data_IF_323222299756
#
_entry.id   IF_323222299756
#
_cell.length_a   1.000
_cell.length_b   1.000
_cell.length_c   1.000
_cell.angle_alpha   90.00
_cell.angle_beta   90.00
_cell.angle_gamma   90.00
#
_symmetry.space_group_name_H-M   'P 1'
#
loop_
_entity.id
_entity.type
_entity.pdbx_description
1 polymer ?
#
# COMPACT_ATOMS: atom_id res chain seq x y z
N UNK A 1 4.13 -20.29 34.75
CA UNK A 1 4.13 -21.05 32.80
C UNK A 1 3.63 -19.63 31.85
N UNK A 2 4.53 -19.23 30.96
CA UNK A 2 3.40 -18.39 30.11
C UNK A 2 2.31 -18.96 29.35
N UNK A 3 1.12 -18.05 29.41
CA UNK A 3 0.02 -19.65 28.40
C UNK A 3 0.72 -19.11 26.98
N UNK A 4 0.98 -20.07 26.75
CA UNK A 4 1.66 -20.79 25.10
C UNK A 4 0.14 -20.06 24.28
N UNK A 5 0.43 -19.27 23.21
CA UNK A 5 -0.54 -18.48 22.06
C UNK A 5 -1.08 -20.13 21.48
N UNK A 6 -2.21 -20.04 21.62
CA UNK A 6 -2.95 -21.71 20.86
C UNK A 6 -3.87 -21.27 20.05
N UNK A 7 -4.50 -20.07 19.77
CA UNK A 7 -5.33 -19.64 18.47
C UNK A 7 -5.05 -18.04 18.09
N UNK A 8 -4.86 -17.94 17.03
CA UNK A 8 -4.85 -16.54 16.49
C UNK A 8 -5.81 -16.03 15.13
N UNK A 9 -6.48 -15.03 14.62
CA UNK A 9 -7.00 -14.25 13.96
C UNK A 9 -5.90 -13.84 12.86
N UNK A 10 -6.66 -13.89 11.78
CA UNK A 10 -5.73 -12.85 10.80
C UNK A 10 -6.66 -12.51 9.92
N UNK A 11 -6.80 -11.16 9.91
CA UNK A 11 -7.49 -10.36 8.82
C UNK A 11 -6.61 -9.60 7.79
N UNK A 12 -8.00 -9.05 7.06
CA UNK A 12 -7.20 -7.77 6.02
C UNK A 12 -8.42 -7.03 5.96
N UNK A 13 -7.92 -5.25 5.88
CA UNK A 13 -8.77 -4.27 6.14
C UNK A 13 -8.18 -3.03 5.57
N UNK A 14 -9.18 -2.43 5.21
CA UNK A 14 -9.01 -0.99 4.24
C UNK A 14 -8.91 -1.47 2.89
N UNK A 15 -8.16 -1.01 2.33
CA UNK A 15 -8.15 -1.43 0.68
C UNK A 15 -6.93 -2.36 0.82
N UNK A 16 -8.01 -2.94 -0.52
CA UNK A 16 -6.41 -3.90 -0.79
C UNK A 16 -5.60 -4.32 -1.49
N UNK A 17 -4.46 -4.53 -1.49
CA UNK A 17 -3.03 -4.56 -2.26
C UNK A 17 -2.29 -6.08 -2.80
N UNK A 18 -1.92 -6.12 -3.76
CA UNK A 18 -1.28 -7.32 -4.18
C UNK A 18 -0.20 -7.98 -3.37
N UNK A 19 -0.22 -9.15 -3.21
CA UNK A 19 0.95 -9.50 -1.74
C UNK A 19 0.04 -9.61 -0.52
N UNK A 20 -1.31 -9.15 -0.12
CA UNK A 20 -2.05 -9.39 1.22
C UNK A 20 -2.48 -11.21 0.92
N UNK A 21 -2.49 -11.73 -0.15
CA UNK A 21 -2.78 -13.17 -0.38
C UNK A 21 -1.64 -13.82 0.29
N UNK A 22 -0.15 -13.40 -0.14
CA UNK A 22 0.90 -13.91 0.35
C UNK A 22 1.44 -13.81 1.83
N UNK A 23 1.06 -12.38 2.07
CA UNK A 23 1.07 -12.29 3.62
C UNK A 23 0.11 -12.87 4.67
N UNK A 24 -1.33 -13.37 4.47
CA UNK A 24 -1.98 -14.65 4.89
C UNK A 24 -1.86 -15.92 4.78
N UNK A 25 -0.88 -16.93 3.53
CA UNK A 25 -0.46 -17.65 3.91
C UNK A 25 0.62 -17.63 4.71
N UNK A 26 1.58 -16.77 4.74
CA UNK A 26 2.84 -16.88 5.67
C UNK A 26 2.47 -17.06 7.16
N UNK A 27 1.54 -16.32 7.52
CA UNK A 27 0.82 -16.33 8.64
C UNK A 27 0.25 -17.49 8.71
N UNK A 28 -0.68 -18.13 7.87
CA UNK A 28 -1.03 -19.24 8.47
C UNK A 28 -0.49 -20.74 8.73
N UNK A 29 0.89 -20.55 7.45
CA UNK A 29 1.57 -21.53 7.70
C UNK A 29 2.51 -21.64 8.74
N UNK A 30 2.94 -20.26 9.06
CA UNK A 30 3.73 -20.17 10.26
C UNK A 30 3.78 -20.42 11.95
N UNK A 31 1.91 -19.81 11.82
CA UNK A 31 1.10 -20.43 13.04
C UNK A 31 1.05 -22.01 13.28
N UNK A 32 0.55 -22.55 12.22
CA UNK A 32 0.51 -24.29 11.83
C UNK A 32 1.79 -25.20 12.39
N UNK A 33 3.12 -24.41 11.96
CA UNK A 33 4.14 -24.99 11.87
C UNK A 33 4.52 -25.25 13.55
N UNK A 34 4.18 -24.32 14.23
CA UNK A 34 4.37 -24.02 15.79
C UNK A 34 2.79 -24.93 16.45
N UNK A 35 2.30 -25.57 16.01
CA UNK A 35 1.28 -25.94 16.74
C UNK A 35 -0.10 -24.96 16.91
N UNK A 36 -0.28 -23.53 16.21
CA UNK A 36 -1.35 -22.57 16.66
C UNK A 36 -2.31 -22.48 15.84
N UNK A 37 -3.60 -22.84 15.97
CA UNK A 37 -4.24 -22.86 15.16
C UNK A 37 -4.66 -21.42 14.53
N UNK A 38 -5.64 -21.03 12.94
CA UNK A 38 -5.70 -19.97 12.45
C UNK A 38 -7.27 -20.09 12.12
N UNK A 39 -7.97 -18.67 12.65
CA UNK A 39 -9.21 -18.35 11.95
C UNK A 39 -8.76 -17.26 10.98
N UNK A 40 -9.29 -17.44 9.78
CA UNK A 40 -9.53 -16.23 9.03
C UNK A 40 -10.76 -15.41 9.26
N UNK A 41 -10.84 -14.24 9.18
CA UNK A 41 -11.48 -13.13 9.78
C UNK A 41 -12.16 -12.52 8.71
N UNK A 42 -13.20 -12.53 7.49
CA UNK A 42 -13.65 -11.73 6.59
C UNK A 42 -13.98 -10.88 6.38
N UNK A 43 -13.60 -9.64 5.78
CA UNK A 43 -14.11 -8.21 6.14
C UNK A 43 -13.43 -7.82 6.72
N UNK A 44 -12.17 -7.73 6.89
CA UNK A 44 -11.55 -7.02 8.42
C UNK A 44 -12.45 -6.87 9.97
N UNK A 45 -12.21 -5.63 10.24
CA UNK A 45 -13.14 -5.51 11.85
C UNK A 45 -14.15 -5.57 11.43
N UNK A 46 -14.90 -4.89 10.10
CA UNK A 46 -16.63 -5.27 10.43
C UNK A 46 -16.87 -7.05 10.25
N UNK A 47 -15.89 -7.47 9.74
CA UNK A 47 -16.04 -9.54 9.86
C UNK A 47 -16.37 -9.89 11.23
N UNK A 48 -14.94 -9.22 11.90
CA UNK A 48 -14.65 -9.18 13.53
C UNK A 48 -15.71 -9.01 14.57
N UNK A 49 -16.82 -7.83 14.04
CA UNK A 49 -17.63 -7.55 14.39
C UNK A 49 -18.84 -8.64 14.51
N UNK A 50 -18.79 -8.83 13.28
CA UNK A 50 -20.30 -9.68 12.71
C UNK A 50 -20.19 -11.10 13.31
N UNK A 51 -19.24 -11.68 13.65
CA UNK A 51 -19.07 -12.80 14.12
C UNK A 51 -18.70 -13.82 12.56
N UNK A 52 -18.05 -13.18 11.08
CA UNK A 52 -17.74 -13.78 10.05
C UNK A 52 -16.23 -13.82 9.75
N UNK A 53 -16.06 -15.62 9.93
CA UNK A 53 -14.87 -16.41 10.26
C UNK A 53 -14.86 -17.95 9.52
N UNK A 54 -13.96 -18.49 9.20
CA UNK A 54 -13.36 -19.26 8.76
C UNK A 54 -12.25 -20.28 9.58
N UNK A 55 -12.30 -21.13 10.14
CA UNK A 55 -11.09 -21.94 10.43
C UNK A 55 -10.29 -22.25 8.79
N UNK A 56 -8.99 -22.30 9.47
CA UNK A 56 -8.12 -21.79 8.30
C UNK A 56 -6.84 -22.70 8.73
N UNK A 57 -6.74 -24.12 7.57
CA UNK A 57 -5.69 -24.63 7.57
C UNK A 57 -4.74 -24.80 6.32
N UNK A 58 -3.94 -25.52 5.84
CA UNK A 58 -2.56 -25.69 4.71
C UNK A 58 -3.51 -25.72 3.57
N UNK A 59 -4.44 -25.99 3.31
CA UNK A 59 -5.14 -26.42 2.44
C UNK A 59 -5.60 -25.02 1.98
N UNK A 60 -6.63 -24.38 2.85
CA UNK A 60 -6.51 -23.02 2.72
C UNK A 60 -6.24 -21.91 1.85
N UNK A 61 -4.72 -21.83 2.20
CA UNK A 61 -4.00 -21.04 1.60
C UNK A 61 -2.95 -21.61 -0.09
N UNK A 62 -3.92 -23.12 -0.20
CA UNK A 62 -3.44 -23.43 -1.14
C UNK A 62 -2.91 -22.13 -2.53
N UNK A 63 -2.29 -22.26 -3.63
CA UNK A 63 -2.09 -21.47 -4.74
C UNK A 63 -2.68 -20.41 -4.69
N UNK A 64 -2.61 -19.24 -3.38
CA UNK A 64 -2.37 -17.84 -3.46
C UNK A 64 -1.77 -17.04 -3.59
N UNK A 65 -0.59 -17.68 -3.49
CA UNK A 65 0.31 -16.53 -3.09
C UNK A 65 1.17 -16.00 -5.02
N UNK A 66 0.68 -16.51 -5.54
CA UNK A 66 0.31 -15.34 -6.44
C UNK A 66 -0.94 -14.85 -7.37
N UNK A 67 -1.76 -14.92 -6.04
CA UNK A 67 -2.81 -14.06 -6.44
C UNK A 67 -3.03 -12.68 -6.15
N UNK A 68 -3.36 -11.68 -6.73
CA UNK A 68 -3.58 -10.55 -6.38
C UNK A 68 -5.19 -10.63 -5.62
N UNK A 69 -5.42 -9.51 -4.92
CA UNK A 69 -6.67 -9.12 -3.64
C UNK A 69 -6.03 -9.91 -2.67
N UNK A 70 -7.44 -10.30 -2.16
CA UNK A 70 -7.63 -11.12 -0.82
C UNK A 70 -8.72 -12.11 -0.57
N UNK A 71 -7.91 -13.10 0.04
CA UNK A 71 -9.12 -14.56 0.03
C UNK A 71 -10.52 -14.18 1.26
N UNK A 72 -9.31 -13.52 2.27
CA UNK A 72 -10.61 -12.89 3.71
C UNK A 72 -11.71 -11.91 3.24
N UNK A 73 -11.73 -11.29 2.02
CA UNK A 73 -12.38 -9.93 1.61
C UNK A 73 -11.11 -8.51 2.42
N UNK A 74 -12.09 -7.68 2.02
CA UNK A 74 -11.82 -5.89 2.86
C UNK A 74 -13.14 -5.57 3.11
N UNK A 75 -13.24 -4.92 3.81
CA UNK A 75 -14.15 -3.46 4.75
C UNK A 75 -13.91 -2.64 5.07
N UNK A 76 -14.69 -1.35 5.13
CA UNK A 76 -13.97 -0.37 5.87
C UNK A 76 -15.50 -0.48 6.80
N UNK A 77 -15.00 -0.18 8.34
CA UNK A 77 -16.03 -0.51 8.95
C UNK A 77 -16.00 0.90 10.28
N UNK A 78 -17.23 1.89 9.77
CA UNK A 78 -17.25 3.17 10.78
C UNK A 78 -17.62 2.60 12.36
N UNK A 79 -18.38 1.48 12.26
CA UNK A 79 -18.96 0.81 13.44
C UNK A 79 -18.00 0.50 14.60
N UNK A 80 -16.81 0.08 14.21
CA UNK A 80 -15.55 0.08 14.65
C UNK A 80 -14.51 1.27 15.47
N UNK A 81 -15.13 2.17 14.77
CA UNK A 81 -14.58 3.70 14.66
C UNK A 81 -15.60 3.87 16.20
N UNK A 82 -16.45 3.24 16.87
CA UNK A 82 -17.03 3.46 18.07
C UNK A 82 -16.68 2.40 19.35
N UNK A 83 -16.92 2.77 20.30
CA UNK A 83 -16.49 1.88 21.24
C UNK A 83 -17.70 0.74 21.60
N UNK A 84 -18.80 0.69 21.26
CA UNK A 84 -19.56 -0.60 20.89
C UNK A 84 -18.87 -1.49 19.57
N UNK A 85 -18.52 -1.13 19.04
CA UNK A 85 -18.13 -2.35 18.00
C UNK A 85 -16.84 -2.56 18.32
N UNK A 86 -15.67 -1.55 18.82
CA UNK A 86 -14.86 -2.38 19.70
C UNK A 86 -15.04 -3.10 20.60
N UNK A 87 -15.54 -3.17 21.41
CA UNK A 87 -16.24 -4.22 22.16
C UNK A 87 -16.63 -5.11 21.53
N UNK A 88 -17.84 -5.20 20.70
CA UNK A 88 -18.24 -6.44 20.17
C UNK A 88 -17.33 -7.31 19.49
N UNK A 89 -15.99 -6.68 18.79
CA UNK A 89 -14.92 -7.11 18.24
C UNK A 89 -14.24 -7.89 19.23
N UNK A 90 -13.92 -7.33 20.02
CA UNK A 90 -13.14 -7.83 21.42
C UNK A 90 -13.61 -8.89 22.23
N UNK A 91 -15.38 -9.31 22.28
CA UNK A 91 -16.05 -10.37 23.03
C UNK A 91 -16.04 -11.20 21.93
N UNK A 92 -16.26 -11.11 20.48
CA UNK A 92 -16.06 -12.32 19.24
C UNK A 92 -14.66 -12.71 19.75
N UNK A 93 -13.34 -12.16 19.72
CA UNK A 93 -12.36 -13.11 20.34
C UNK A 93 -12.25 -13.62 21.07
N UNK A 94 -12.93 -13.24 22.38
CA UNK A 94 -13.28 -13.77 23.29
C UNK A 94 -13.93 -15.04 23.08
N UNK A 95 -14.76 -14.73 22.19
CA UNK A 95 -15.99 -16.20 22.43
C UNK A 95 -14.91 -17.22 21.11
N UNK A 96 -14.26 -16.63 20.66
CA UNK A 96 -13.50 -17.60 19.30
C UNK A 96 -12.23 -18.25 20.06
N UNK A 97 -11.80 -17.68 21.67
CA UNK A 97 -10.93 -17.98 21.88
C UNK A 97 -9.49 -17.80 21.39
N UNK A 98 -9.24 -16.56 21.14
CA UNK A 98 -8.36 -16.08 20.26
C UNK A 98 -7.24 -14.86 20.83
N UNK A 99 -6.34 -16.26 21.64
CA UNK A 99 -4.91 -15.23 21.87
C UNK A 99 -4.55 -13.87 21.25
N UNK A 100 -4.79 -13.67 20.32
CA UNK A 100 -4.45 -12.61 19.30
C UNK A 100 -4.62 -12.67 18.05
N UNK A 101 -4.31 -11.32 17.56
CA UNK A 101 -4.54 -11.00 16.04
C UNK A 101 -3.96 -10.38 15.08
N UNK A 102 -3.94 -11.42 13.60
CA UNK A 102 -2.69 -10.39 12.94
C UNK A 102 -3.52 -9.14 11.78
N UNK A 103 -3.35 -8.12 12.12
CA UNK A 103 -3.67 -7.10 10.86
C UNK A 103 -2.90 -7.25 9.86
N UNK A 104 -3.59 -7.30 8.60
CA UNK A 104 -3.27 -6.86 7.44
C UNK A 104 -3.69 -5.78 6.70
N UNK A 105 -3.08 -4.73 6.47
CA UNK A 105 -3.59 -3.30 6.20
C UNK A 105 -2.89 -2.09 6.28
N UNK A 106 -3.36 -1.35 5.90
CA UNK A 106 -3.38 0.24 6.22
C UNK A 106 -2.86 0.89 7.20
N UNK A 107 -2.74 2.33 7.30
CA UNK A 107 -2.68 3.36 8.41
C UNK A 107 -4.04 3.22 9.14
N UNK A 108 -5.53 2.96 8.84
CA UNK A 108 -6.61 2.92 9.47
C UNK A 108 -6.93 1.73 10.39
N UNK A 109 -6.26 0.41 9.19
CA UNK A 109 -5.94 -0.60 10.11
C UNK A 109 -4.86 -0.79 11.62
N UNK A 110 -4.01 0.07 11.35
CA UNK A 110 -2.95 -0.23 12.51
C UNK A 110 -4.07 1.00 13.86
N UNK A 111 -4.54 1.60 13.68
CA UNK A 111 -5.35 2.85 14.47
C UNK A 111 -6.12 1.89 14.94
N UNK A 112 -7.22 0.84 13.59
CA UNK A 112 -8.22 -0.21 14.82
C UNK A 112 -7.43 -1.40 15.13
N UNK A 113 -6.06 -1.44 15.05
CA UNK A 113 -5.32 -2.41 15.93
C UNK A 113 -5.08 -1.82 17.86
N UNK A 114 -4.38 -0.61 17.63
CA UNK A 114 -4.01 -0.12 18.83
C UNK A 114 -5.43 0.20 19.54
N UNK A 115 -6.74 -0.05 19.00
CA UNK A 115 -8.09 0.39 20.08
C UNK A 115 -8.31 -0.67 19.99
N UNK A 116 -7.99 -2.18 19.10
CA UNK A 116 -8.47 -3.74 19.88
C UNK A 116 -7.29 -4.04 21.23
N UNK A 117 -6.45 -3.44 20.80
CA UNK A 117 -5.14 -3.49 21.64
C UNK A 117 -5.55 -2.96 23.29
N UNK A 118 -6.42 -1.92 23.48
CA UNK A 118 -6.83 -1.28 24.96
C UNK A 118 -7.84 -2.18 25.17
N UNK A 119 -8.45 -3.06 24.45
CA UNK A 119 -9.65 -4.30 25.43
C UNK A 119 -8.68 -5.34 25.51
N UNK A 120 -7.48 -5.54 25.36
CA UNK A 120 -6.56 -6.59 25.96
C UNK A 120 -6.79 -7.63 24.88
N UNK A 121 -6.55 -7.59 24.23
CA UNK A 121 -6.57 -8.32 22.18
C UNK A 121 -4.94 -8.15 22.02
N UNK A 122 -4.13 -8.92 21.55
CA UNK A 122 -2.71 -8.74 21.44
C UNK A 122 -2.71 -8.76 19.71
N UNK A 123 -2.79 -7.81 19.32
CA UNK A 123 -2.21 -7.58 17.88
C UNK A 123 -1.28 -7.30 17.26
N UNK A 124 -1.07 -7.80 16.28
CA UNK A 124 0.25 -7.48 15.26
C UNK A 124 -0.15 -7.15 14.02
N UNK A 125 0.16 -5.82 13.23
CA UNK A 125 -0.43 -4.97 12.03
C UNK A 125 1.07 -5.58 11.10
N UNK A 126 0.51 -5.70 9.91
CA UNK A 126 1.55 -6.08 8.65
C UNK A 126 1.11 -4.70 7.63
N UNK A 127 1.65 -4.17 7.03
CA UNK A 127 2.01 -3.38 6.30
C UNK A 127 1.26 -3.64 4.87
N UNK A 128 0.14 -3.58 4.44
CA UNK A 128 -0.46 -3.83 2.84
C UNK A 128 -1.14 -2.63 2.26
N UNK A 129 -0.50 -2.18 1.69
CA UNK A 129 -0.80 -1.11 1.28
C UNK A 129 -0.22 -0.51 -0.17
N UNK A 130 -0.84 0.03 -1.23
CA UNK A 130 -0.10 0.51 -2.44
C UNK A 130 0.70 1.75 -2.17
N UNK A 131 0.05 2.56 -1.70
CA UNK A 131 0.29 4.14 -1.15
C UNK A 131 2.00 4.31 -0.89
N UNK A 132 2.39 3.17 -0.06
CA UNK A 132 3.53 3.21 0.48
C UNK A 132 3.54 4.75 1.63
N UNK A 133 2.75 5.54 2.00
CA UNK A 133 1.71 5.88 3.07
C UNK A 133 2.35 5.87 4.54
N UNK A 134 2.71 4.77 4.70
CA UNK A 134 2.45 4.42 6.12
C UNK A 134 4.21 4.87 6.87
N UNK A 135 4.08 5.62 8.17
CA UNK A 135 5.05 6.37 8.28
C UNK A 135 6.10 5.51 8.96
N UNK A 136 5.78 4.84 9.79
CA UNK A 136 6.84 3.82 10.31
C UNK A 136 7.83 2.87 9.35
N UNK A 137 7.52 2.31 8.11
CA UNK A 137 8.12 1.72 7.50
C UNK A 137 8.68 2.03 5.75
N UNK A 138 9.71 1.67 5.76
CA UNK A 138 10.41 1.97 4.24
C UNK A 138 9.51 1.60 2.74
N UNK A 139 8.70 0.25 3.39
CA UNK A 139 8.19 -0.44 2.22
C UNK A 139 6.96 -1.46 2.63
N UNK A 140 5.73 -1.21 2.00
CA UNK A 140 4.30 -1.52 2.29
C UNK A 140 3.92 -2.36 0.65
N UNK A 141 3.55 -4.06 1.37
CA UNK A 141 3.10 -4.83 0.59
C UNK A 141 2.50 -4.13 -0.44
N UNK A 142 2.62 -4.71 -1.89
CA UNK A 142 1.99 -4.34 -3.00
C UNK A 142 2.47 -2.84 -3.85
N UNK A 143 3.17 -2.04 -3.35
CA UNK A 143 3.42 -0.92 -3.73
C UNK A 143 4.59 -1.26 -5.16
N UNK A 144 5.28 -2.47 -5.17
CA UNK A 144 6.25 -3.03 -5.86
C UNK A 144 5.21 -3.47 -7.48
N UNK A 145 4.14 -3.88 -6.89
CA UNK A 145 3.26 -4.43 -8.25
C UNK A 145 2.45 -3.32 -8.88
N UNK A 146 2.16 -2.05 -7.91
CA UNK A 146 1.47 -0.79 -8.27
C UNK A 146 2.34 -0.37 -9.36
N UNK A 147 3.20 0.12 -8.94
CA UNK A 147 4.52 0.17 -9.65
C UNK A 147 4.90 0.41 -10.96
N UNK A 148 4.97 -1.47 -10.66
CA UNK A 148 4.98 -2.39 -12.27
C UNK A 148 3.87 -1.90 -13.05
N UNK A 149 2.87 -2.39 -12.54
CA UNK A 149 1.49 -1.94 -13.77
C UNK A 149 1.55 -0.29 -14.03
N UNK A 150 1.79 0.66 -13.35
CA UNK A 150 1.56 2.14 -13.96
C UNK A 150 2.87 1.63 -15.31
N UNK A 151 4.39 1.55 -14.29
CA UNK A 151 5.15 1.69 -15.56
C UNK A 151 4.81 1.23 -16.70
N UNK A 152 4.65 -0.58 -16.76
CA UNK A 152 4.04 -0.91 -18.42
C UNK A 152 2.79 -0.67 -18.90
N UNK A 153 1.95 0.19 -18.39
CA UNK A 153 1.01 1.18 -18.65
C UNK A 153 1.59 2.37 -19.40
N UNK A 154 2.82 3.19 -18.66
CA UNK A 154 3.51 4.02 -19.45
C UNK A 154 3.79 3.81 -20.56
N UNK A 155 4.64 2.89 -20.40
CA UNK A 155 5.44 2.19 -21.71
C UNK A 155 5.15 2.18 -23.01
N UNK A 156 3.61 0.92 -22.70
CA UNK A 156 2.53 1.07 -23.67
C UNK A 156 2.17 2.54 -23.98
N UNK A 157 1.80 3.47 -23.39
CA UNK A 157 1.48 5.09 -24.06
C UNK A 157 2.56 5.52 -24.67
N UNK A 158 3.57 5.00 -24.23
CA UNK A 158 5.11 5.53 -24.40
C UNK A 158 5.14 5.57 -26.48
N UNK A 159 5.03 4.54 -26.63
CA UNK A 159 5.15 3.65 -27.72
C UNK A 159 4.35 4.60 -28.91
N UNK A 160 2.76 4.77 -28.67
CA UNK A 160 2.36 5.61 -29.45
C UNK A 160 2.64 7.15 -29.58
N UNK A 161 2.74 7.67 -28.22
CA UNK A 161 3.22 8.79 -28.02
C UNK A 161 4.63 9.15 -28.54
N UNK A 162 5.11 8.30 -28.90
CA UNK A 162 6.49 8.77 -29.63
C UNK A 162 5.97 8.86 -31.75
N UNK A 163 5.64 7.89 -31.79
CA UNK A 163 4.82 7.72 -33.04
C UNK A 163 3.92 9.37 -33.21
N UNK A 164 3.81 10.10 -32.69
CA UNK A 164 2.06 10.90 -33.01
C UNK A 164 2.98 12.41 -32.76
N UNK A 165 4.42 12.00 -32.04
CA UNK A 165 4.94 13.80 -31.21
C UNK A 165 4.13 14.16 -29.93
N UNK A 166 3.38 13.75 -29.59
CA UNK A 166 2.31 13.59 -28.19
C UNK A 166 2.92 14.29 -26.87
N UNK A 167 1.77 14.92 -26.22
CA UNK A 167 1.91 15.07 -24.78
C UNK A 167 1.36 13.88 -24.12
N UNK A 168 1.81 13.16 -23.44
CA UNK A 168 0.79 12.33 -22.43
C UNK A 168 0.79 13.13 -20.85
N UNK A 169 -0.03 12.68 -20.65
CA UNK A 169 -0.46 13.05 -18.59
C UNK A 169 -1.39 11.68 -18.17
N UNK A 170 -0.32 10.96 -17.10
CA UNK A 170 -0.85 9.69 -16.62
C UNK A 170 -0.56 10.12 -15.02
N UNK A 171 -2.13 9.85 -14.88
CA UNK A 171 -2.62 10.15 -13.20
C UNK A 171 -2.36 8.58 -12.55
N UNK A 172 -1.26 8.69 -11.53
CA UNK A 172 -1.32 7.12 -10.50
C UNK A 172 -2.02 7.60 -9.59
N UNK A 173 -2.35 6.61 -8.38
CA UNK A 173 -2.63 6.26 -7.32
C UNK A 173 -1.75 7.14 -6.43
N UNK A 174 -2.00 6.69 -4.67
CA UNK A 174 -0.90 7.45 -4.02
C UNK A 174 -2.00 8.43 -2.80
N UNK A 175 -3.34 8.43 -2.94
CA UNK A 175 -3.96 9.04 -1.75
C UNK A 175 -3.65 10.41 -1.67
N UNK A 176 -2.75 10.45 -0.40
CA UNK A 176 -2.38 11.54 -0.21
C UNK A 176 -0.83 11.89 -0.48
N UNK A 177 -0.16 10.84 -0.73
CA UNK A 177 1.54 10.91 -0.71
C UNK A 177 1.70 10.83 -2.29
N UNK A 178 2.98 11.07 -2.43
CA UNK A 178 3.30 11.42 -3.56
C UNK A 178 4.29 10.19 -4.17
N UNK A 179 4.59 9.21 -3.49
CA UNK A 179 5.50 8.18 -3.33
C UNK A 179 5.54 7.34 -4.78
N UNK A 180 4.40 6.56 -5.35
CA UNK A 180 4.45 5.95 -6.06
C UNK A 180 4.28 6.81 -7.76
N UNK A 181 3.74 8.20 -7.42
CA UNK A 181 4.46 9.00 -8.72
C UNK A 181 6.01 8.90 -8.70
N UNK A 182 6.44 9.25 -7.89
CA UNK A 182 8.27 9.37 -7.79
C UNK A 182 8.58 8.63 -8.24
N UNK A 183 8.22 7.61 -7.39
CA UNK A 183 8.65 6.01 -8.11
C UNK A 183 8.93 5.49 -9.40
N UNK A 184 6.87 6.00 -10.03
CA UNK A 184 7.25 5.74 -11.41
C UNK A 184 7.71 6.56 -12.30
N UNK A 185 7.58 8.26 -11.52
CA UNK A 185 8.16 9.27 -12.81
C UNK A 185 9.50 9.10 -12.86
N UNK A 186 10.66 8.52 -12.34
CA UNK A 186 11.82 7.80 -11.82
C UNK A 186 11.98 6.76 -12.75
N UNK A 187 11.52 5.87 -12.68
CA UNK A 187 11.57 4.45 -13.71
C UNK A 187 11.01 4.97 -15.29
N UNK A 188 10.15 5.86 -15.73
CA UNK A 188 9.95 6.02 -16.79
C UNK A 188 10.20 6.98 -17.73
N UNK A 189 11.75 8.08 -16.51
CA UNK A 189 12.26 8.88 -17.05
C UNK A 189 10.98 10.38 -17.56
N UNK A 190 9.98 10.48 -17.08
CA UNK A 190 9.09 11.25 -16.69
C UNK A 190 9.59 12.72 -17.31
N UNK A 191 8.97 13.64 -18.33
CA UNK A 191 9.32 15.23 -18.56
C UNK A 191 9.10 16.06 -17.05
N UNK A 192 7.83 15.39 -16.79
CA UNK A 192 7.61 16.13 -15.13
C UNK A 192 7.18 15.21 -14.38
N UNK A 193 6.99 15.36 -13.16
CA UNK A 193 6.18 14.76 -12.02
C UNK A 193 5.69 15.06 -10.95
N UNK A 194 4.02 15.47 -10.78
CA UNK A 194 3.72 15.96 -9.75
C UNK A 194 2.95 15.56 -8.11
N UNK A 195 3.63 16.20 -7.21
CA UNK A 195 3.31 15.28 -5.82
C UNK A 195 2.85 16.15 -5.54
N UNK A 196 1.78 15.93 -4.41
CA UNK A 196 1.12 16.38 -3.33
C UNK A 196 2.02 17.34 -2.35
N UNK A 197 3.20 17.37 -2.34
CA UNK A 197 4.07 17.55 -1.05
C UNK A 197 4.53 18.52 -1.90
N UNK A 198 4.48 18.84 -2.91
CA UNK A 198 4.97 20.48 -3.50
C UNK A 198 3.65 21.41 -4.04
N UNK A 199 3.77 22.26 -3.41
CA UNK A 199 2.60 23.07 -3.65
C UNK A 199 2.23 23.54 -5.42
N UNK A 200 1.59 22.89 -6.38
CA UNK A 200 1.35 23.23 -7.64
C UNK A 200 1.00 24.09 -7.75
N UNK A 201 2.31 24.14 -8.70
CA UNK A 201 2.74 25.68 -9.97
C UNK A 201 2.61 24.84 -11.85
N UNK A 202 1.49 25.45 -12.35
CA UNK A 202 1.62 24.95 -13.57
C UNK A 202 2.89 25.60 -14.41
N UNK A 203 3.21 26.76 -14.24
CA UNK A 203 4.04 26.92 -15.04
C UNK A 203 5.92 26.81 -14.98
N UNK A 204 5.97 26.79 -13.07
CA UNK A 204 6.90 26.01 -12.45
C UNK A 204 7.67 24.59 -13.27
N UNK A 205 6.11 23.98 -12.89
CA UNK A 205 6.36 22.47 -12.83
C UNK A 205 5.56 21.50 -14.31
N UNK A 206 5.61 22.31 -15.05
CA UNK A 206 4.64 21.90 -16.20
C UNK A 206 5.16 22.52 -17.41
N UNK A 207 5.23 23.73 -17.71
CA UNK A 207 5.29 24.78 -19.22
C UNK A 207 6.54 24.80 -19.24
N UNK A 208 7.40 25.10 -18.23
CA UNK A 208 8.85 25.46 -17.98
C UNK A 208 9.61 23.89 -18.34
N UNK A 209 9.23 22.63 -17.82
CA UNK A 209 9.47 21.55 -18.51
C UNK A 209 9.42 21.25 -19.81
N UNK A 210 8.51 21.69 -20.02
CA UNK A 210 8.25 21.42 -21.88
C UNK A 210 9.08 21.76 -22.66
N UNK A 211 9.13 23.30 -21.90
CA UNK A 211 9.33 24.68 -23.06
C UNK A 211 11.14 23.49 -23.41
N UNK A 212 12.39 23.49 -21.59
CA UNK A 212 13.23 23.24 -21.76
C UNK A 212 13.29 22.23 -22.74
N UNK A 213 12.66 20.63 -22.87
CA UNK A 213 12.56 19.38 -23.18
C UNK A 213 12.53 19.89 -25.04
N UNK A 214 11.62 20.86 -25.27
CA UNK A 214 11.48 21.15 -26.59
C UNK A 214 12.94 21.95 -27.08
N UNK A 215 13.60 22.63 -26.52
CA UNK A 215 14.83 23.70 -26.62
C UNK A 215 16.25 22.22 -26.74
N UNK A 216 15.88 21.49 -26.16
CA UNK A 216 16.64 20.05 -26.22
C UNK A 216 16.37 19.28 -27.50
N UNK A 217 15.29 19.60 -28.38
CA UNK A 217 15.18 19.24 -29.71
C UNK A 217 14.00 17.67 -29.20
N UNK A 218 13.47 17.70 -28.01
CA UNK A 218 12.34 16.53 -27.11
C UNK A 218 10.91 16.91 -28.47
N UNK A 219 10.34 15.74 -28.66
CA UNK A 219 9.22 15.89 -29.67
C UNK A 219 7.61 15.52 -28.37
N UNK A 220 8.30 14.67 -27.50
CA UNK A 220 6.91 13.75 -26.56
C UNK A 220 7.39 14.17 -25.52
N UNK A 221 6.10 14.55 -24.55
CA UNK A 221 6.58 14.45 -23.26
C UNK A 221 5.44 14.26 -22.41
N UNK A 222 6.05 13.28 -21.41
CA UNK A 222 5.11 12.18 -20.48
C UNK A 222 5.44 13.17 -19.11
N UNK A 223 4.06 13.40 -18.93
CA UNK A 223 3.83 14.30 -17.00
C UNK A 223 2.97 12.38 -16.41
N UNK A 224 3.70 12.54 -14.93
CA UNK A 224 3.20 11.58 -14.45
C UNK A 224 3.06 12.57 -13.43
N UNK A 225 1.32 12.31 -12.71
CA UNK A 225 0.66 12.98 -11.53
C UNK A 225 0.07 12.24 -10.60
N UNK A 226 0.83 12.21 -9.01
CA UNK A 226 -0.36 11.84 -8.17
C UNK A 226 -1.66 12.13 -8.29
N UNK A 227 -2.70 11.41 -8.11
CA UNK A 227 -4.14 11.86 -7.56
C UNK A 227 -4.22 12.81 -6.30
N UNK A 228 -3.17 13.06 -5.29
CA UNK A 228 -3.69 13.85 -4.41
C UNK A 228 -3.40 14.96 -4.59
N UNK A 229 -2.34 15.33 -5.71
CA UNK A 229 -1.73 16.79 -6.02
C UNK A 229 -2.64 17.63 -7.09
N UNK A 230 -2.91 17.04 -8.14
CA UNK A 230 -3.68 18.26 -9.01
C UNK A 230 -4.32 16.55 -10.12
N UNK A 231 -5.68 17.32 -10.66
CA UNK A 231 -6.43 16.38 -11.42
C UNK A 231 -5.80 16.38 -12.46
N UNK A 232 -4.61 15.16 -13.82
CA UNK A 232 -4.33 15.45 -14.76
C UNK A 232 -5.38 15.59 -15.69
N UNK A 233 -6.92 15.99 -15.80
CA UNK A 233 -7.79 16.61 -16.81
C UNK A 233 -7.44 17.76 -16.36
N UNK A 234 -7.58 18.20 -15.40
CA UNK A 234 -6.76 19.91 -14.94
C UNK A 234 -5.74 20.13 -15.14
N UNK A 235 -4.44 19.67 -15.69
CA UNK A 235 -3.21 19.51 -15.95
C UNK A 235 -3.41 19.84 -17.58
N UNK A 236 -3.97 18.48 -18.23
CA UNK A 236 -3.92 18.31 -19.76
C UNK A 236 -4.83 19.60 -20.21
N UNK A 237 -6.12 20.05 -20.06
CA UNK A 237 -6.47 21.32 -20.12
C UNK A 237 -5.93 22.42 -19.82
N UNK A 238 -4.41 22.91 -19.02
CA UNK A 238 -3.88 24.04 -19.04
C UNK A 238 -2.69 23.89 -20.21
N UNK A 239 -2.01 22.61 -20.30
CA UNK A 239 -1.02 22.06 -21.64
C UNK A 239 -1.99 22.89 -22.69
N UNK A 240 -3.38 22.29 -22.79
CA UNK A 240 -4.05 22.61 -24.02
C UNK A 240 -3.96 24.17 -24.45
N UNK A 241 -4.58 24.76 -23.42
CA UNK A 241 -4.80 26.43 -23.59
C UNK A 241 -3.60 27.24 -23.35
N UNK A 242 -2.90 27.15 -22.69
CA UNK A 242 -1.64 27.17 -22.35
C UNK A 242 -0.01 27.32 -23.29
N UNK A 243 -0.10 26.49 -23.79
CA UNK A 243 1.17 25.66 -24.70
C UNK A 243 0.85 25.22 -26.20
N UNK A 244 -0.55 25.45 -26.40
CA UNK A 244 -1.13 25.12 -27.53
C UNK A 244 -0.91 23.11 -28.08
N UNK A 245 -0.60 22.57 -26.91
CA UNK A 245 -0.69 20.90 -27.25
C UNK A 245 -1.60 20.72 -27.03
N UNK A 246 -2.14 19.45 -27.76
CA UNK A 246 -3.34 18.47 -27.84
C UNK A 246 -2.44 16.92 -26.58
N UNK A 247 -2.56 17.36 -25.59
CA UNK A 247 -2.35 16.28 -24.43
C UNK A 247 -2.72 15.03 -24.28
N UNK A 248 -2.61 13.66 -23.97
CA UNK A 248 -3.54 12.76 -24.01
C UNK A 248 -3.53 12.41 -22.62
N UNK A 249 -4.79 12.11 -22.05
CA UNK A 249 -4.98 12.16 -20.34
C UNK A 249 -5.30 10.89 -20.54
N UNK A 250 -4.43 9.87 -19.41
CA UNK A 250 -4.97 8.19 -18.82
C UNK A 250 -5.08 8.43 -17.30
N UNK A 251 -5.82 8.41 -16.83
CA UNK A 251 -6.00 7.70 -15.50
C UNK A 251 -6.20 6.43 -15.36
N UNK A 252 -5.07 5.92 -14.41
CA UNK A 252 -4.80 4.44 -14.45
C UNK A 252 -6.09 3.64 -13.32
N UNK A 253 -6.40 5.07 -11.71
CA UNK A 253 -7.11 4.48 -11.34
C UNK A 253 -6.94 2.72 -10.45
N UNK A 254 -7.84 2.37 -10.38
CA UNK A 254 -7.91 1.03 -9.80
C UNK A 254 -7.29 -0.60 -10.29
N UNK A 255 -6.80 -0.18 -11.61
CA UNK A 255 -5.80 -1.15 -12.33
C UNK A 255 -4.60 -1.62 -11.48
N UNK A 256 -4.28 -0.30 -10.79
CA UNK A 256 -3.09 -0.32 -9.83
C UNK A 256 -3.18 -1.39 -8.79
N UNK A 257 -4.04 -1.69 -8.28
CA UNK A 257 -4.58 -2.65 -6.89
C UNK A 257 -4.77 -3.93 -7.57
N UNK A 258 -4.77 -4.11 -9.31
CA UNK A 258 -5.00 -5.47 -9.19
C UNK A 258 -3.39 -6.14 -9.59
N UNK A 259 -3.52 -7.67 -10.22
CA UNK A 259 -2.54 -8.41 -11.02
C UNK A 259 -1.71 -9.14 -9.52
N UNK A 260 -1.54 -9.92 -10.68
CA UNK A 260 -0.39 -10.91 -10.06
C UNK A 260 0.87 -10.02 -9.38
N UNK A 261 1.11 -10.19 -7.56
CA UNK A 261 2.36 -9.59 -7.15
C UNK A 261 3.43 -9.85 -7.19
N UNK A 262 4.29 -8.97 -7.54
CA UNK A 262 6.12 -9.19 -7.65
C UNK A 262 6.88 -10.39 -7.24
N UNK A 263 7.59 -10.51 -7.46
CA UNK A 263 8.71 -11.32 -6.64
C UNK A 263 9.22 -10.55 -5.35
N UNK A 264 9.02 -9.24 -5.27
CA UNK A 264 9.28 -8.39 -4.03
C UNK A 264 8.11 -8.50 -3.27
N UNK A 265 7.16 -8.29 -3.33
CA UNK A 265 6.02 -8.28 -2.56
C UNK A 265 5.75 -9.26 -2.57
N UNK A 266 5.65 -10.62 -2.74
CA UNK A 266 6.03 -12.07 -1.98
C UNK A 266 6.78 -12.62 -1.25
N UNK A 267 7.92 -11.63 -1.92
CA UNK A 267 9.15 -12.21 -0.39
C UNK A 267 8.68 -11.41 0.98
N UNK A 268 8.47 -10.41 0.29
CA UNK A 268 8.38 -9.60 1.94
C UNK A 268 7.06 -9.78 2.41
N UNK A 269 5.68 -9.87 1.49
CA UNK A 269 5.22 -10.18 1.97
C UNK A 269 5.18 -11.84 3.21
N UNK A 270 5.68 -12.44 2.98
CA UNK A 270 5.96 -13.78 3.34
C UNK A 270 7.04 -13.82 4.79
N UNK A 271 7.96 -13.07 4.48
CA UNK A 271 8.94 -12.26 5.83
C UNK A 271 8.02 -11.98 6.90
N UNK A 272 7.47 -10.68 6.69
CA UNK A 272 6.66 -9.95 7.12
C UNK A 272 5.27 -10.99 8.28
N UNK A 273 4.82 -11.95 7.30
CA UNK A 273 4.03 -12.77 7.62
C UNK A 273 4.41 -14.26 9.05
N UNK A 274 5.72 -14.52 8.43
CA UNK A 274 6.84 -15.31 9.45
C UNK A 274 7.12 -14.49 10.78
N UNK A 275 7.32 -13.47 10.43
CA UNK A 275 7.84 -12.16 11.41
C UNK A 275 6.58 -11.90 12.79
N UNK A 276 5.24 -11.31 12.62
CA UNK A 276 4.35 -11.46 12.86
C UNK A 276 3.78 -12.14 13.74
N UNK A 277 3.80 -13.91 13.14
CA UNK A 277 2.89 -14.75 14.11
C UNK A 277 4.11 -15.17 15.28
N UNK A 278 5.95 -15.14 15.17
CA UNK A 278 6.82 -14.91 16.02
C UNK A 278 6.68 -13.77 17.02
N UNK A 279 6.70 -12.88 16.48
CA UNK A 279 6.20 -11.94 17.35
C UNK A 279 4.82 -12.12 18.68
N UNK A 280 3.26 -12.69 17.98
CA UNK A 280 2.95 -13.31 18.69
C UNK A 280 2.85 -13.97 19.38
N UNK A 281 3.33 -15.38 18.75
CA UNK A 281 3.89 -16.39 19.55
C UNK A 281 5.38 -16.06 21.22
N UNK A 282 5.99 -14.80 21.12
CA UNK A 282 6.45 -14.62 22.01
C UNK A 282 6.14 -13.90 22.97
N UNK A 283 4.61 -13.49 23.14
CA UNK A 283 3.78 -12.33 23.45
C UNK A 283 3.88 -11.01 23.31
N UNK A 284 4.12 -10.90 22.25
CA UNK A 284 4.25 -9.70 21.72
C UNK A 284 2.81 -8.98 21.55
N UNK A 285 2.54 -7.68 21.78
CA UNK A 285 0.96 -6.69 21.74
C UNK A 285 1.33 -5.74 21.11
N UNK A 286 -0.17 -5.26 20.57
CA UNK A 286 0.35 -3.54 20.18
C UNK A 286 1.42 -3.19 19.19
N UNK A 287 2.01 -4.46 18.53
CA UNK A 287 3.43 -4.00 17.35
C UNK A 287 3.03 -4.31 16.43
N UNK A 288 3.32 -3.56 15.23
CA UNK A 288 3.61 -3.41 13.70
C UNK A 288 4.76 -4.21 13.08
N UNK A 289 4.94 -5.09 12.13
CA UNK A 289 6.23 -5.34 11.67
C UNK A 289 6.57 -4.41 10.69
N UNK A 290 7.59 -4.34 10.55
CA UNK A 290 7.93 -2.88 9.68
C UNK A 290 9.46 -3.36 8.71
N UNK A 291 9.27 -2.80 7.41
CA UNK A 291 11.05 -2.66 7.20
C UNK A 291 11.34 -1.15 7.45
N UNK A 292 13.14 -1.71 7.57
CA UNK A 292 13.97 -0.79 8.06
C UNK A 292 15.39 -0.95 7.30
N UNK A 293 15.84 0.12 6.56
CA UNK A 293 17.23 -0.31 5.75
C UNK A 293 17.26 -2.18 5.52
N UNK A 294 16.72 -2.40 4.67
CA UNK A 294 15.84 -4.26 4.34
C UNK A 294 16.09 -4.47 5.59
N UNK A 295 16.10 -4.51 6.65
CA UNK A 295 15.70 -5.58 7.82
C UNK A 295 14.13 -5.52 7.83
N UNK A 296 14.02 -6.58 8.82
CA UNK A 296 12.52 -6.94 8.98
C UNK A 296 12.46 -7.01 10.60
N UNK A 297 12.14 -5.95 10.82
CA UNK A 297 11.73 -6.04 12.61
C UNK A 297 10.28 -5.25 13.30
N UNK A 298 10.22 -5.70 14.21
CA UNK A 298 9.21 -5.33 15.12
C UNK A 298 9.17 -3.65 15.56
N UNK A 299 7.87 -3.04 15.61
CA UNK A 299 7.75 -1.83 16.57
C UNK A 299 6.45 -1.54 17.35
N UNK A 300 6.72 -0.50 18.40
CA UNK A 300 5.53 -0.41 18.91
C UNK A 300 4.29 0.53 17.42
N UNK A 301 3.14 0.06 17.75
CA UNK A 301 2.25 0.93 17.09
C UNK A 301 1.64 1.87 17.25
N UNK A 302 2.01 2.87 18.76
CA UNK A 302 2.16 4.08 18.96
C UNK A 302 3.16 4.84 18.62
N UNK A 303 4.29 4.58 18.80
CA UNK A 303 5.38 4.90 18.16
C UNK A 303 5.52 5.28 17.26
N UNK A 304 4.85 4.01 16.33
CA UNK A 304 4.76 4.07 15.10
C UNK A 304 3.93 5.02 14.37
N UNK A 305 2.84 5.10 15.26
CA UNK A 305 1.74 6.04 14.34
C UNK A 305 2.14 7.23 14.72
N UNK A 306 2.86 7.65 15.77
CA UNK A 306 3.59 9.02 15.81
C UNK A 306 4.72 9.34 15.39
N UNK A 307 5.07 8.83 14.19
CA UNK A 307 6.33 9.15 13.71
C UNK A 307 6.04 9.85 11.99
N UNK A 308 6.77 10.68 11.56
CA UNK A 308 6.55 11.38 10.44
C UNK A 308 7.56 10.79 9.20
N UNK A 309 6.42 10.81 8.37
CA UNK A 309 7.05 10.25 6.94
C UNK A 309 7.46 11.17 5.81
N UNK A 310 8.34 11.75 5.24
CA UNK A 310 8.72 12.80 4.27
C UNK A 310 8.88 11.75 2.68
N UNK A 311 9.00 12.46 1.97
CA UNK A 311 9.23 12.17 0.25
C UNK A 311 11.10 11.72 0.71
N UNK A 312 11.44 10.98 0.20
CA UNK A 312 12.95 10.72 0.11
C UNK A 312 13.58 11.71 -0.34
N UNK A 313 14.16 13.03 0.36
CA UNK A 313 14.69 13.53 -0.27
C UNK A 313 15.62 13.59 -1.49
N UNK A 314 15.97 12.55 -1.18
CA UNK A 314 17.79 12.21 -2.37
C UNK A 314 16.76 12.08 -3.73
N UNK A 315 15.57 10.70 -3.81
CA UNK A 315 15.15 10.36 -4.47
C UNK A 315 14.25 11.52 -5.80
N UNK A 316 14.02 12.45 -4.58
CA UNK A 316 13.08 13.44 -5.35
C UNK A 316 14.15 14.68 -5.89
N UNK A 317 15.70 14.72 -4.98
CA UNK A 317 16.38 15.79 -6.13
C UNK A 317 17.44 14.64 -7.80
N UNK A 318 17.21 13.64 -7.16
CA UNK A 318 17.36 12.82 -8.55
C UNK A 318 16.15 13.45 -9.53
N UNK A 319 14.99 12.89 -9.26
CA UNK A 319 13.59 13.37 -9.97
C UNK A 319 14.01 14.54 -10.86
N UNK A 320 14.26 15.52 -9.45
CA UNK A 320 14.75 17.21 -10.14
C UNK A 320 15.79 17.39 -11.06
N UNK A 321 16.70 16.59 -11.11
CA UNK A 321 18.21 16.74 -11.36
C UNK A 321 17.37 16.21 -13.22
N UNK A 322 16.60 14.52 -13.26
CA UNK A 322 16.39 14.08 -14.47
C UNK A 322 15.62 14.67 -15.22
N UNK A 323 14.45 15.61 -14.41
CA UNK A 323 13.54 16.30 -15.48
C UNK A 323 14.27 18.10 -15.27
N UNK A 324 15.12 18.48 -15.62
CA UNK A 324 16.31 19.41 -16.07
C UNK A 324 16.00 20.39 -14.84
N UNK A 325 15.90 20.38 -13.48
CA UNK A 325 15.79 21.34 -12.41
C UNK A 325 17.08 21.47 -11.89
#
# INVERSE_FOLDING_TARGET
MENAVKRIGVLTSGGDAPGMNAAIRSVVRSALSRGIEVVGIRRGWQGLINGDFMQMDSSSVSRIINRGGTILYTARSEEFRTKEGQEKAANTCKLLGLDGIVAIGGDGTFRGAQDLSKWGISVVGIPGTIDNDIVCTDYTIGFDTAANTAVECIDRLRDTMQSHERCSVVEVMGRRAGYLALYVGLAVGATAVLVPETEYDFEAHVAEKIRQARLMGKTNYMIVVAEGCVSAMKVGDQIREKLGLDPRVTILGHIQRGGSPTAKDRVIATRMGYEAVRVLAEGGTNRVIVTRSDQIVDMDIDEGLAMMKTLNQEEFQVMKIMTGQ
#
